data_IF_487842957443
#
_entry.id   IF_487842957443
#
_cell.length_a   1.000
_cell.length_b   1.000
_cell.length_c   1.000
_cell.angle_alpha   90.00
_cell.angle_beta   90.00
_cell.angle_gamma   90.00
#
_symmetry.space_group_name_H-M   'P 1'
#
loop_
_entity.id
_entity.type
_entity.pdbx_description
1 polymer ?
#
# COMPACT_ATOMS: atom_id res chain seq x y z
N UNK A 1 6.80 -10.49 37.91
CA UNK A 1 5.92 -10.35 36.71
C UNK A 1 5.21 -10.11 35.58
N UNK A 2 5.99 -9.47 34.69
CA UNK A 2 5.34 -9.84 33.14
C UNK A 2 5.77 -11.33 32.53
N UNK A 3 6.52 -12.11 32.95
CA UNK A 3 6.82 -13.30 32.47
C UNK A 3 5.61 -14.53 32.89
N UNK A 4 5.52 -14.37 33.85
CA UNK A 4 3.86 -15.38 34.35
C UNK A 4 2.66 -15.00 34.02
N UNK A 5 2.82 -13.53 33.12
CA UNK A 5 1.18 -12.99 32.96
C UNK A 5 1.45 -13.57 31.36
N UNK A 6 2.91 -13.23 30.91
CA UNK A 6 2.82 -13.81 29.43
C UNK A 6 2.82 -15.49 28.85
N UNK A 7 3.43 -15.76 29.86
CA UNK A 7 3.32 -17.66 29.72
C UNK A 7 1.65 -17.55 29.90
N UNK A 8 0.76 -17.16 30.69
CA UNK A 8 -0.26 -17.59 31.29
C UNK A 8 -1.40 -17.41 30.15
N UNK A 9 -1.23 -16.38 29.42
CA UNK A 9 -1.64 -16.25 28.22
C UNK A 9 -1.85 -16.94 27.37
N UNK A 10 0.11 -17.23 26.95
CA UNK A 10 0.30 -18.34 25.87
C UNK A 10 -0.36 -19.50 26.19
N UNK A 11 -0.52 -20.29 27.16
CA UNK A 11 -1.56 -21.34 27.58
C UNK A 11 -2.87 -20.77 27.54
N UNK A 12 -3.78 -20.18 27.80
CA UNK A 12 -4.82 -19.72 27.23
C UNK A 12 -5.15 -19.97 25.78
N UNK A 13 -4.41 -19.28 25.01
CA UNK A 13 -3.92 -19.21 23.58
C UNK A 13 -3.69 -21.09 22.70
N UNK A 14 -3.08 -21.53 23.61
CA UNK A 14 -3.06 -23.10 23.34
C UNK A 14 -4.17 -23.64 23.88
N UNK A 15 -4.64 -23.52 24.83
CA UNK A 15 -5.94 -24.40 24.53
C UNK A 15 -6.93 -23.53 23.98
N UNK A 16 -6.67 -22.79 23.48
CA UNK A 16 -7.85 -22.31 22.31
C UNK A 16 -7.66 -22.71 20.90
N UNK A 17 -6.46 -23.44 20.69
CA UNK A 17 -6.71 -24.38 19.92
C UNK A 17 -5.59 -23.92 18.99
N UNK A 18 -4.58 -22.81 19.53
CA UNK A 18 -3.13 -22.37 19.21
C UNK A 18 -3.10 -20.73 18.90
N UNK A 19 -2.20 -19.85 18.85
CA UNK A 19 -2.59 -18.25 18.83
C UNK A 19 -2.53 -18.25 17.60
N UNK A 20 -3.36 -16.92 17.36
CA UNK A 20 -3.44 -16.62 16.07
C UNK A 20 -2.34 -15.83 15.40
N UNK A 21 -2.61 -15.32 13.95
CA UNK A 21 -1.45 -14.82 13.81
C UNK A 21 -1.09 -13.17 14.18
N UNK A 22 -2.36 -12.61 14.76
CA UNK A 22 -2.14 -11.64 15.08
C UNK A 22 -1.58 -11.56 16.78
N UNK A 23 -1.88 -12.35 17.75
CA UNK A 23 -2.06 -13.38 19.31
C UNK A 23 -0.28 -13.24 18.75
N UNK A 24 0.58 -14.16 18.39
CA UNK A 24 1.79 -14.49 17.32
C UNK A 24 2.12 -13.49 17.73
N UNK A 25 2.41 -12.53 16.63
CA UNK A 25 3.09 -11.32 16.54
C UNK A 25 3.03 -10.17 18.04
N UNK A 26 2.03 -10.27 18.70
CA UNK A 26 1.65 -9.45 19.86
C UNK A 26 2.40 -10.08 21.10
N UNK A 27 2.38 -11.49 21.32
CA UNK A 27 3.24 -12.33 21.85
C UNK A 27 4.34 -12.24 21.50
N UNK A 28 4.90 -12.32 20.64
CA UNK A 28 6.69 -11.98 20.29
C UNK A 28 7.47 -11.09 20.66
N UNK A 29 6.44 -9.77 19.98
CA UNK A 29 7.09 -8.04 20.84
C UNK A 29 7.07 -7.78 22.24
N UNK A 30 6.03 -8.54 22.56
CA UNK A 30 5.93 -8.45 24.55
C UNK A 30 6.95 -8.93 24.99
N UNK A 31 7.16 -10.54 24.87
CA UNK A 31 8.12 -10.72 25.30
C UNK A 31 9.59 -10.44 25.02
N UNK A 32 10.05 -9.71 23.71
CA UNK A 32 10.88 -9.56 23.40
C UNK A 32 11.52 -7.94 24.20
N UNK A 33 10.40 -6.83 23.88
CA UNK A 33 10.16 -6.23 25.01
C UNK A 33 10.75 -6.40 26.25
N UNK A 34 10.03 -7.32 27.33
CA UNK A 34 10.28 -7.73 28.35
C UNK A 34 11.54 -8.32 28.54
N UNK A 35 12.46 -8.46 27.57
CA UNK A 35 13.51 -9.25 27.82
C UNK A 35 13.58 -10.65 29.00
N UNK A 36 12.87 -11.02 27.97
CA UNK A 36 12.71 -12.85 27.82
C UNK A 36 12.92 -13.90 26.95
N UNK A 37 13.92 -14.17 26.93
CA UNK A 37 14.63 -14.69 25.46
C UNK A 37 14.53 -16.38 25.12
N UNK A 38 13.92 -16.83 26.45
CA UNK A 38 13.41 -18.29 26.35
C UNK A 38 12.03 -18.08 25.31
N UNK A 39 11.13 -17.11 25.97
CA UNK A 39 9.67 -16.92 25.89
C UNK A 39 9.65 -16.29 24.51
N UNK A 40 10.88 -15.84 24.31
CA UNK A 40 10.99 -14.97 22.62
C UNK A 40 10.77 -16.13 21.15
N UNK A 41 11.65 -17.44 22.21
CA UNK A 41 12.22 -17.97 20.90
C UNK A 41 10.96 -18.72 20.86
N UNK A 42 10.40 -19.13 22.15
CA UNK A 42 9.13 -19.67 22.12
C UNK A 42 7.99 -19.07 20.76
N UNK A 43 7.97 -17.79 20.85
CA UNK A 43 7.56 -16.73 20.21
C UNK A 43 7.46 -16.93 18.66
N UNK A 44 8.92 -17.20 18.69
CA UNK A 44 9.56 -16.91 17.27
C UNK A 44 8.89 -18.60 16.68
N UNK A 45 8.56 -19.53 17.16
CA UNK A 45 7.64 -20.60 17.28
C UNK A 45 6.58 -20.44 16.44
N UNK A 46 5.59 -19.89 17.31
CA UNK A 46 4.40 -19.69 17.18
C UNK A 46 4.36 -18.91 16.24
N UNK A 47 4.88 -17.35 16.17
CA UNK A 47 4.88 -17.00 14.45
C UNK A 47 5.30 -17.65 12.99
N UNK A 48 6.07 -18.51 13.52
CA UNK A 48 6.63 -19.45 12.43
C UNK A 48 6.08 -20.41 12.02
N UNK A 49 5.02 -20.80 12.34
CA UNK A 49 3.67 -21.52 12.56
C UNK A 49 2.19 -21.06 12.16
N UNK A 50 1.78 -20.00 12.56
CA UNK A 50 0.60 -19.48 12.39
C UNK A 50 0.59 -18.52 11.47
N UNK A 51 1.84 -17.53 11.41
CA UNK A 51 1.46 -16.80 9.90
C UNK A 51 1.96 -17.33 8.77
N UNK A 52 2.46 -18.29 8.31
CA UNK A 52 2.45 -18.40 7.05
C UNK A 52 1.49 -18.78 6.04
N UNK A 53 0.61 -19.39 7.15
CA UNK A 53 -1.08 -20.28 6.46
C UNK A 53 -2.10 -19.37 6.71
N UNK A 54 -2.09 -18.36 8.05
CA UNK A 54 -3.07 -17.52 8.21
C UNK A 54 -2.81 -16.55 8.81
N UNK A 55 -1.66 -15.38 8.10
CA UNK A 55 -1.67 -14.13 8.37
C UNK A 55 -2.68 -13.43 6.67
N UNK A 56 -2.58 -12.25 7.35
CA UNK A 56 -2.83 -11.01 6.33
C UNK A 56 -1.45 -11.17 5.63
N UNK A 57 -1.44 -9.99 4.19
CA UNK A 57 0.05 -9.43 3.65
C UNK A 57 0.13 -8.04 4.81
N UNK A 58 -0.61 -7.50 5.59
CA UNK A 58 0.25 -7.00 6.58
C UNK A 58 0.45 -7.44 8.00
N UNK A 59 -0.13 -8.53 8.23
CA UNK A 59 0.91 -8.93 9.42
C UNK A 59 1.81 -9.96 9.31
N UNK A 60 2.10 -10.23 7.51
CA UNK A 60 3.34 -11.42 7.38
C UNK A 60 4.23 -9.73 7.28
N UNK A 61 4.02 -8.70 6.96
CA UNK A 61 5.21 -7.76 6.62
C UNK A 61 5.68 -6.94 8.18
N UNK A 62 4.21 -7.21 8.94
CA UNK A 62 4.32 -6.61 10.52
C UNK A 62 5.70 -7.70 11.18
N UNK A 63 5.23 -9.04 11.24
CA UNK A 63 5.93 -10.04 11.42
C UNK A 63 7.70 -10.02 11.12
N UNK A 64 7.63 -9.38 9.54
CA UNK A 64 9.08 -9.54 8.83
C UNK A 64 9.86 -8.26 9.22
N UNK A 65 9.14 -6.95 9.69
CA UNK A 65 9.28 -5.89 10.34
C UNK A 65 10.35 -6.44 11.81
N UNK A 66 9.16 -6.68 12.43
CA UNK A 66 9.31 -7.01 13.91
C UNK A 66 10.85 -8.13 13.76
N UNK A 67 10.79 -9.07 12.64
CA UNK A 67 12.06 -9.78 12.59
C UNK A 67 13.11 -9.21 12.47
N UNK A 68 13.26 -8.29 11.60
CA UNK A 68 14.70 -7.53 10.78
C UNK A 68 14.99 -7.13 12.60
N UNK A 69 14.24 -6.09 12.71
CA UNK A 69 14.28 -5.16 14.26
C UNK A 69 15.10 -6.20 15.48
N UNK A 70 14.69 -7.39 15.49
CA UNK A 70 15.22 -8.43 16.70
C UNK A 70 16.55 -8.69 16.02
N UNK A 71 16.64 -9.59 14.74
CA UNK A 71 18.23 -9.64 14.17
C UNK A 71 18.90 -8.41 14.40
N UNK A 72 18.80 -7.36 14.36
CA UNK A 72 19.31 -6.02 14.54
C UNK A 72 19.73 -5.56 15.87
N UNK A 73 19.02 -5.85 16.95
CA UNK A 73 19.26 -5.68 18.59
C UNK A 73 18.45 -4.37 18.95
N UNK A 74 17.46 -3.87 17.89
CA UNK A 74 16.67 -2.60 18.11
C UNK A 74 15.65 -2.64 19.03
N UNK A 75 15.54 -3.81 19.52
CA UNK A 75 14.44 -4.14 20.26
C UNK A 75 14.53 -4.00 21.45
N UNK A 76 14.49 -2.96 22.72
CA UNK A 76 14.64 -2.18 23.70
C UNK A 76 14.23 -3.61 24.91
N UNK A 77 15.89 -4.33 25.35
CA UNK A 77 15.53 -5.20 26.21
C UNK A 77 15.77 -6.99 25.77
N UNK A 78 15.87 -7.19 24.30
CA UNK A 78 15.94 -8.53 23.65
C UNK A 78 17.56 -8.50 23.39
N UNK A 79 18.74 -7.52 23.77
CA UNK A 79 19.91 -7.87 23.53
C UNK A 79 20.51 -8.08 22.76
N UNK A 80 21.18 -8.07 21.59
CA UNK A 80 22.08 -8.89 20.22
C UNK A 80 21.80 -10.10 20.91
N UNK A 81 20.73 -11.07 19.80
CA UNK A 81 20.95 -12.46 19.43
C UNK A 81 21.93 -13.17 19.40
N UNK A 82 22.16 -14.20 19.73
CA UNK A 82 23.14 -15.23 19.25
C UNK A 82 23.04 -15.83 17.94
N UNK A 83 24.55 -16.25 17.43
CA UNK A 83 24.09 -16.85 16.24
C UNK A 83 22.96 -17.56 16.12
N UNK A 84 22.92 -18.88 16.63
CA UNK A 84 21.61 -19.70 16.56
C UNK A 84 20.04 -19.04 16.20
N UNK A 85 20.14 -18.17 17.47
CA UNK A 85 18.77 -17.25 17.36
C UNK A 85 18.57 -16.70 15.75
N UNK A 86 19.96 -15.86 15.52
CA UNK A 86 19.81 -15.33 14.22
C UNK A 86 19.90 -15.94 13.02
N UNK A 87 20.22 -17.16 13.32
CA UNK A 87 19.95 -18.05 12.07
C UNK A 87 18.82 -18.50 11.81
N UNK A 88 18.01 -18.44 13.34
CA UNK A 88 16.36 -18.71 13.56
C UNK A 88 15.82 -17.77 12.92
N UNK A 89 16.07 -16.69 12.79
CA UNK A 89 15.17 -14.88 12.73
C UNK A 89 15.63 -15.35 11.36
N UNK A 90 16.55 -15.60 10.54
CA UNK A 90 16.47 -15.46 9.17
C UNK A 90 15.88 -16.70 8.15
N UNK A 91 15.59 -17.97 8.95
CA UNK A 91 14.68 -18.80 8.25
C UNK A 91 13.43 -18.60 8.77
N UNK A 92 12.09 -18.11 9.87
CA UNK A 92 11.38 -17.65 9.82
C UNK A 92 11.17 -16.54 8.49
N UNK A 93 12.16 -15.56 8.27
CA UNK A 93 11.56 -14.44 7.56
C UNK A 93 11.62 -15.07 6.17
N UNK A 94 12.70 -15.89 5.72
CA UNK A 94 12.01 -16.77 4.51
C UNK A 94 10.51 -17.22 4.14
N UNK A 95 10.48 -18.02 5.36
CA UNK A 95 9.00 -18.51 5.86
C UNK A 95 8.17 -17.21 5.46
N UNK A 96 8.40 -16.76 5.75
CA UNK A 96 7.19 -15.25 6.24
C UNK A 96 7.20 -14.42 4.84
N UNK A 97 8.13 -14.55 3.75
CA UNK A 97 8.72 -13.78 2.66
C UNK A 97 7.70 -14.66 1.59
N UNK A 98 7.83 -16.04 1.51
CA UNK A 98 7.37 -16.96 0.93
C UNK A 98 5.83 -16.90 1.02
N UNK A 99 4.95 -16.49 2.18
CA UNK A 99 3.90 -16.53 2.39
C UNK A 99 3.60 -14.83 2.04
N UNK A 100 4.05 -14.18 1.98
CA UNK A 100 3.79 -13.26 1.90
C UNK A 100 3.69 -12.82 0.21
N UNK A 101 4.33 -13.28 -0.39
CA UNK A 101 4.65 -13.52 -2.18
C UNK A 101 2.80 -14.27 -2.49
N UNK A 102 2.96 -15.39 -1.59
CA UNK A 102 1.77 -15.79 -1.92
C UNK A 102 0.36 -15.20 -1.60
N UNK A 103 0.09 -14.45 -0.48
CA UNK A 103 -1.16 -13.58 -0.15
C UNK A 103 -1.28 -12.62 -1.29
N UNK A 104 -0.04 -12.27 -2.45
CA UNK A 104 -0.47 -11.17 -3.26
C UNK A 104 -1.49 -11.91 -4.07
N UNK A 105 -1.52 -13.03 -5.05
CA UNK A 105 -2.88 -13.75 -5.65
C UNK A 105 -3.84 -13.24 -4.44
N UNK A 106 -4.45 -13.80 -3.00
CA UNK A 106 -5.68 -13.63 -2.15
C UNK A 106 -5.88 -12.20 -2.19
N UNK A 107 -5.29 -11.09 -2.65
CA UNK A 107 -5.14 -9.63 -2.49
C UNK A 107 -6.62 -9.29 -4.13
N UNK A 108 -6.39 -10.38 -5.17
CA UNK A 108 -7.29 -10.55 -6.21
C UNK A 108 -8.45 -9.57 -5.82
N UNK A 109 -9.63 -9.90 -4.97
CA UNK A 109 -10.53 -9.07 -4.60
C UNK A 109 -10.80 -8.34 -3.36
N UNK A 110 -9.32 -8.02 -3.13
CA UNK A 110 -9.28 -7.02 -1.77
C UNK A 110 -10.18 -5.40 -2.51
N UNK A 111 -10.96 -4.69 -1.40
CA UNK A 111 -11.25 -3.51 -1.93
C UNK A 111 -10.76 -2.38 -0.66
N UNK A 112 -10.06 -2.71 0.08
CA UNK A 112 -9.08 -2.22 1.33
C UNK A 112 -8.44 -1.39 0.92
N UNK A 113 -8.06 -0.14 1.14
CA UNK A 113 -7.26 0.83 1.36
C UNK A 113 -5.94 0.21 2.22
N UNK A 114 -6.00 -0.43 2.83
CA UNK A 114 -5.27 -1.13 4.14
C UNK A 114 -4.20 -2.36 2.87
N UNK A 115 -4.39 -3.18 1.84
CA UNK A 115 -3.95 -4.28 1.60
C UNK A 115 -3.15 -3.55 0.07
N UNK A 116 -3.43 -2.27 -0.26
CA UNK A 116 -2.61 -1.45 -1.25
C UNK A 116 -1.60 -0.65 -0.88
N UNK A 117 -1.81 -0.31 0.92
CA UNK A 117 -0.63 0.05 1.32
C UNK A 117 0.32 -1.37 1.69
N UNK A 118 0.10 -2.17 2.14
CA UNK A 118 1.16 -3.52 2.34
C UNK A 118 1.49 -4.35 1.30
N UNK A 119 0.65 -3.88 -0.16
CA UNK A 119 1.40 -4.01 -1.73
C UNK A 119 2.53 -3.28 -1.77
N UNK A 120 2.76 -1.63 -1.28
CA UNK A 120 3.90 -0.82 -1.48
C UNK A 120 4.78 -1.30 -0.41
N UNK A 121 4.87 -1.83 1.11
CA UNK A 121 5.24 -1.95 1.97
C UNK A 121 6.07 -3.38 1.23
N UNK A 122 5.25 -4.65 0.73
CA UNK A 122 6.59 -5.19 0.03
C UNK A 122 7.17 -5.08 -1.04
N UNK A 123 6.75 -4.27 -1.76
CA UNK A 123 7.68 -3.51 -3.31
C UNK A 123 9.26 -3.35 -2.32
N UNK A 124 9.15 -2.44 -1.06
CA UNK A 124 10.20 -1.64 -0.94
C UNK A 124 11.06 -2.98 -0.42
N UNK A 125 10.48 -3.95 0.18
CA UNK A 125 10.79 -4.77 0.70
C UNK A 125 11.86 -6.33 -0.61
N UNK A 126 11.31 -5.79 -1.86
CA UNK A 126 11.35 -6.26 -3.29
C UNK A 126 13.02 -6.46 -3.70
N UNK A 127 14.03 -5.84 -3.33
CA UNK A 127 15.75 -6.00 -3.41
C UNK A 127 15.80 -7.09 -2.76
N UNK A 128 15.34 -7.41 -1.52
CA UNK A 128 15.83 -9.02 -0.52
C UNK A 128 15.06 -10.08 -1.21
N UNK A 129 13.38 -9.46 -1.89
CA UNK A 129 12.65 -11.19 -1.88
C UNK A 129 12.13 -11.22 -3.39
N UNK A 130 12.52 -10.08 -4.15
CA UNK A 130 11.72 -9.61 -5.32
C UNK A 130 12.56 -11.08 -6.43
N UNK A 131 11.58 -12.11 -6.93
CA UNK A 131 11.83 -13.14 -7.65
C UNK A 131 10.48 -13.16 -8.76
N UNK A 132 10.94 -13.64 -10.38
CA UNK A 132 9.97 -13.65 -10.88
C UNK A 132 8.66 -14.79 -10.34
N UNK A 133 8.49 -14.48 -9.37
CA UNK A 133 6.73 -15.04 -8.84
C UNK A 133 5.91 -13.56 -8.56
N UNK A 134 6.79 -12.68 -7.71
CA UNK A 134 6.22 -11.61 -6.86
C UNK A 134 5.75 -10.34 -8.35
N UNK A 135 6.91 -10.60 -9.15
CA UNK A 135 6.04 -9.79 -10.93
C UNK A 135 5.35 -10.15 -11.39
N UNK A 136 5.37 -12.01 -11.85
CA UNK A 136 3.94 -12.37 -11.93
C UNK A 136 2.89 -12.23 -11.32
N UNK A 137 3.00 -12.11 -10.09
CA UNK A 137 1.47 -11.81 -9.08
C UNK A 137 1.25 -10.73 -9.44
N UNK A 138 2.00 -9.80 -9.62
CA UNK A 138 1.62 -8.11 -9.71
C UNK A 138 0.84 -7.99 -10.77
N UNK A 139 1.42 -8.51 -11.88
CA UNK A 139 1.84 -8.42 -13.20
C UNK A 139 -0.10 -9.48 -13.72
N UNK A 140 -0.74 -10.40 -12.71
CA UNK A 140 -1.75 -10.69 -12.47
C UNK A 140 -2.88 -9.92 -11.89
N UNK A 141 -2.23 -9.70 -10.39
CA UNK A 141 -3.35 -8.15 -9.89
C UNK A 141 -3.76 -7.15 -10.81
N UNK A 142 -2.89 -6.37 -11.54
CA UNK A 142 -2.90 -5.78 -12.39
C UNK A 142 -3.94 -5.85 -13.21
N UNK A 143 -4.44 -6.75 -13.72
CA UNK A 143 -4.84 -7.06 -14.55
C UNK A 143 -6.59 -7.96 -14.28
N UNK A 144 -6.41 -8.69 -13.14
CA UNK A 144 -7.60 -9.75 -12.73
C UNK A 144 -7.82 -8.86 -11.33
N UNK A 145 -7.47 -7.97 -10.91
CA UNK A 145 -7.44 -7.38 -9.46
C UNK A 145 -9.09 -6.92 -8.95
N UNK A 146 -9.46 -5.90 -8.55
CA UNK A 146 -10.39 -5.30 -8.27
C UNK A 146 -10.09 -3.54 -8.79
N UNK A 147 -10.60 -2.80 -8.98
CA UNK A 147 -10.28 -1.26 -9.34
C UNK A 147 -9.18 -1.03 -8.50
N UNK A 148 -9.57 -1.31 -6.80
CA UNK A 148 -8.33 -0.47 -6.32
C UNK A 148 -7.22 -1.51 -5.97
N UNK A 149 -7.24 -2.65 -6.56
CA UNK A 149 -5.74 -3.27 -6.70
C UNK A 149 -5.32 -3.25 -7.69
N UNK A 150 -6.10 -2.99 -8.98
CA UNK A 150 -5.59 -2.56 -10.32
C UNK A 150 -4.64 -1.44 -10.18
N UNK A 151 -5.13 -0.51 -10.08
CA UNK A 151 -4.37 0.90 -9.55
C UNK A 151 -3.27 0.68 -8.88
N UNK A 152 -3.18 -0.21 -6.99
CA UNK A 152 -2.43 -0.47 -6.70
C UNK A 152 -1.00 -1.09 -7.22
N UNK A 153 -1.52 -1.96 -7.77
CA UNK A 153 -0.62 -3.09 -8.53
C UNK A 153 0.09 -2.67 -9.80
N UNK A 154 -0.69 -2.06 -10.48
CA UNK A 154 0.43 -0.90 -11.52
C UNK A 154 1.58 0.39 -11.11
N UNK A 155 0.96 1.34 -9.81
CA UNK A 155 1.84 1.90 -9.23
C UNK A 155 3.21 1.19 -8.72
N UNK A 156 3.43 -0.12 -8.00
CA UNK A 156 4.52 -1.10 -7.61
C UNK A 156 4.89 -1.32 -8.57
N UNK A 157 4.88 -1.83 -9.62
CA UNK A 157 5.21 -2.44 -10.94
C UNK A 157 6.20 -1.20 -11.37
N UNK A 158 5.50 -0.10 -11.69
CA UNK A 158 6.71 0.58 -11.76
C UNK A 158 7.88 1.73 -11.10
N UNK A 159 7.52 1.31 -9.73
CA UNK A 159 8.33 1.08 -8.43
C UNK A 159 9.14 0.10 -8.56
N UNK A 160 9.06 -1.08 -9.13
CA UNK A 160 10.15 -1.83 -8.97
C UNK A 160 10.55 -1.88 -10.50
N UNK A 161 10.48 -1.02 -11.61
CA UNK A 161 10.67 -1.25 -12.83
C UNK A 161 10.37 -2.21 -13.61
N UNK A 162 9.27 -2.89 -13.21
CA UNK A 162 8.60 -3.98 -13.95
C UNK A 162 7.39 -3.32 -15.41
N UNK A 163 7.46 -2.14 -14.91
CA UNK A 163 6.60 -1.32 -16.30
C UNK A 163 7.21 -0.01 -16.29
N UNK A 164 7.08 -0.06 -17.76
CA UNK A 164 7.57 1.48 -17.97
C UNK A 164 6.26 2.92 -17.37
N UNK A 165 6.96 3.73 -17.22
CA UNK A 165 6.10 5.31 -16.18
C UNK A 165 5.20 5.85 -17.26
N UNK A 166 5.80 5.54 -18.38
CA UNK A 166 4.47 5.79 -19.37
C UNK A 166 3.44 5.67 -19.53
N UNK A 167 3.91 3.67 -20.09
CA UNK A 167 2.50 2.89 -20.09
C UNK A 167 1.90 2.61 -18.75
N UNK A 168 1.97 3.02 -17.71
CA UNK A 168 0.67 2.96 -16.62
C UNK A 168 -0.01 4.55 -17.12
N UNK A 169 0.62 5.63 -17.01
CA UNK A 169 0.12 6.90 -17.43
C UNK A 169 -0.97 6.38 -18.86
N UNK A 170 -0.35 5.93 -19.42
CA UNK A 170 -1.31 5.71 -20.90
C UNK A 170 -2.68 4.67 -20.24
N UNK A 171 -2.43 3.65 -19.18
CA UNK A 171 -3.53 3.40 -19.18
C UNK A 171 -4.40 3.98 -18.08
N UNK A 172 -3.98 4.85 -17.12
CA UNK A 172 -4.26 5.70 -16.22
C UNK A 172 -5.30 6.76 -17.24
N UNK A 173 -4.94 7.25 -18.33
CA UNK A 173 -5.63 7.75 -19.06
C UNK A 173 -6.90 7.14 -19.58
N UNK A 174 -6.87 6.20 -20.29
CA UNK A 174 -7.82 4.84 -20.66
C UNK A 174 -8.75 5.08 -19.40
N UNK A 175 -8.20 4.93 -18.37
CA UNK A 175 -9.63 4.98 -17.23
C UNK A 175 -10.20 5.96 -17.45
N UNK A 176 -10.12 7.50 -17.43
CA UNK A 176 -10.47 8.57 -17.28
C UNK A 176 -11.46 8.43 -18.66
N UNK A 177 -11.36 8.14 -19.68
CA UNK A 177 -11.62 8.49 -20.90
C UNK A 177 -13.34 7.19 -20.85
N UNK A 178 -12.63 6.09 -20.45
CA UNK A 178 -13.96 5.01 -20.28
C UNK A 178 -15.17 5.35 -19.14
N UNK A 179 -15.07 6.07 -18.31
CA UNK A 179 -15.92 6.98 -17.33
C UNK A 179 -17.31 7.54 -17.85
N UNK A 180 -17.34 6.87 -18.05
CA UNK A 180 -18.95 7.65 -19.16
C UNK A 180 -19.87 7.48 -18.42
N UNK A 181 -19.97 6.72 -17.33
CA UNK A 181 -21.40 6.29 -16.55
C UNK A 181 -20.76 6.42 -14.84
N UNK A 182 -21.91 5.98 -14.33
CA UNK A 182 -21.56 5.77 -12.56
C UNK A 182 -20.42 4.90 -12.23
N UNK A 183 -21.10 3.61 -12.76
CA UNK A 183 -20.35 2.44 -12.54
C UNK A 183 -18.99 2.75 -13.15
N UNK A 184 -18.90 2.65 -13.60
CA UNK A 184 -17.26 3.30 -14.37
C UNK A 184 -16.68 4.22 -13.86
N UNK A 185 -16.96 5.19 -13.12
CA UNK A 185 -17.00 6.87 -12.46
C UNK A 185 -16.42 5.75 -11.43
N UNK A 186 -17.12 5.40 -10.22
CA UNK A 186 -16.63 4.48 -9.39
C UNK A 186 -15.58 3.71 -9.73
N UNK A 187 -15.68 2.92 -10.57
CA UNK A 187 -14.25 2.01 -10.90
C UNK A 187 -12.92 3.06 -10.45
N UNK A 188 -13.49 4.25 -11.50
CA UNK A 188 -12.13 5.53 -11.69
C UNK A 188 -11.81 5.73 -10.20
N UNK A 189 -12.88 6.14 -9.00
CA UNK A 189 -12.10 7.00 -8.41
C UNK A 189 -11.34 5.51 -7.47
N UNK A 190 -11.87 4.31 -7.35
CA UNK A 190 -11.07 3.16 -6.83
C UNK A 190 -9.72 2.72 -7.51
N UNK A 191 -9.79 2.82 -8.63
CA UNK A 191 -8.26 2.96 -9.53
C UNK A 191 -7.21 3.61 -8.89
N UNK A 192 -7.95 5.14 -8.73
CA UNK A 192 -7.05 6.07 -8.80
C UNK A 192 -6.79 6.42 -6.93
N UNK A 193 -7.66 5.70 -6.11
CA UNK A 193 -7.32 5.62 -4.66
C UNK A 193 -6.03 4.49 -4.59
N UNK A 194 -6.21 3.22 -5.26
CA UNK A 194 -5.45 2.02 -5.13
C UNK A 194 -3.87 2.91 -5.84
N UNK A 195 -4.05 3.47 -6.89
CA UNK A 195 -2.67 4.15 -7.47
C UNK A 195 -1.98 4.88 -6.47
N UNK A 196 -2.75 6.18 -6.65
CA UNK A 196 -1.88 7.23 -5.38
C UNK A 196 -1.89 6.32 -3.54
N UNK A 197 -2.44 5.57 -3.11
CA UNK A 197 -2.09 4.87 -2.03
C UNK A 197 -0.57 4.32 -1.90
N UNK A 198 -0.66 3.55 -3.79
CA UNK A 198 1.37 2.87 -4.06
C UNK A 198 1.80 4.22 -4.32
N UNK A 199 1.30 4.91 -4.93
CA UNK A 199 2.66 5.84 -5.77
C UNK A 199 3.31 7.07 -4.68
N UNK A 200 3.04 7.20 -3.93
CA UNK A 200 3.38 8.14 -2.84
C UNK A 200 4.56 8.50 -2.77
N UNK A 201 5.69 7.41 -3.23
CA UNK A 201 7.03 7.47 -3.83
C UNK A 201 7.52 8.09 -5.65
N UNK A 202 6.53 7.76 -6.14
CA UNK A 202 6.52 7.90 -7.51
C UNK A 202 5.72 9.61 -8.10
N UNK A 203 5.03 10.39 -6.82
CA UNK A 203 5.00 11.08 -7.13
C UNK A 203 6.15 12.16 -7.20
N UNK A 204 6.99 11.55 -5.66
CA UNK A 204 8.32 11.87 -5.56
C UNK A 204 9.70 11.86 -6.86
N UNK A 205 9.09 10.96 -7.59
CA UNK A 205 10.66 10.51 -8.00
C UNK A 205 10.11 10.71 -10.12
N UNK A 206 8.68 10.37 -10.15
CA UNK A 206 8.49 10.20 -11.46
C UNK A 206 7.13 10.69 -11.86
N UNK A 207 7.53 11.92 -12.49
CA UNK A 207 6.74 13.09 -13.34
C UNK A 207 6.06 12.78 -14.40
N UNK A 208 7.41 11.94 -14.93
CA UNK A 208 6.48 11.16 -16.32
C UNK A 208 5.42 10.34 -16.21
N UNK A 209 4.88 9.78 -14.92
CA UNK A 209 4.26 8.55 -14.80
C UNK A 209 2.83 9.31 -15.20
N UNK A 210 2.35 10.96 -14.81
CA UNK A 210 0.69 11.59 -14.66
C UNK A 210 1.55 12.29 -15.91
N UNK A 211 2.52 12.51 -16.92
CA UNK A 211 2.45 13.43 -18.14
C UNK A 211 0.90 12.98 -19.00
N UNK A 212 0.64 11.56 -19.11
CA UNK A 212 -0.31 11.41 -19.79
C UNK A 212 -1.80 11.24 -19.33
N UNK A 213 -1.70 11.27 -18.33
CA UNK A 213 -2.98 11.80 -17.29
C UNK A 213 -3.07 13.17 -17.25
N UNK A 214 -2.07 13.74 -16.98
CA UNK A 214 -2.35 15.63 -17.12
C UNK A 214 -2.95 15.99 -18.42
N UNK A 215 -2.00 15.75 -19.85
CA UNK A 215 -2.08 15.62 -21.26
C UNK A 215 -3.88 15.31 -21.73
N UNK A 216 -4.02 14.18 -20.98
CA UNK A 216 -5.78 13.55 -21.13
C UNK A 216 -6.86 14.53 -20.85
N UNK A 217 -6.48 15.08 -19.24
CA UNK A 217 -7.15 15.60 -18.79
C UNK A 217 -7.36 17.50 -19.35
N UNK A 218 -6.32 17.76 -19.82
CA UNK A 218 -5.99 19.05 -21.03
C UNK A 218 -7.05 18.79 -21.91
N UNK A 219 -7.00 17.62 -22.76
CA UNK A 219 -8.37 17.46 -23.78
C UNK A 219 -9.30 17.26 -23.87
N UNK A 220 -9.73 17.19 -22.50
CA UNK A 220 -11.44 16.97 -21.70
C UNK A 220 -11.74 18.28 -22.14
N UNK A 221 -13.26 17.87 -23.15
CA UNK A 221 -14.31 19.25 -23.23
C UNK A 221 -14.59 19.37 -21.30
N UNK A 222 -14.42 20.70 -20.57
CA UNK A 222 -15.10 21.30 -20.11
C UNK A 222 -16.50 20.63 -19.14
N UNK A 223 -17.31 20.08 -20.17
CA UNK A 223 -19.06 19.27 -19.67
C UNK A 223 -18.45 17.67 -19.14
N UNK A 224 -17.46 17.23 -19.71
CA UNK A 224 -16.83 16.08 -20.21
C UNK A 224 -15.86 15.53 -18.71
N UNK A 225 -15.00 16.92 -17.91
CA UNK A 225 -14.22 17.27 -16.74
C UNK A 225 -15.19 16.95 -16.17
N UNK A 226 -15.85 17.95 -15.84
CA UNK A 226 -16.85 18.28 -14.81
C UNK A 226 -17.85 17.41 -14.11
N UNK A 227 -18.48 16.24 -15.75
CA UNK A 227 -18.61 15.21 -15.37
C UNK A 227 -17.93 13.98 -14.37
N UNK A 228 -16.76 13.99 -15.11
CA UNK A 228 -15.76 13.41 -13.94
C UNK A 228 -14.94 13.73 -12.95
N UNK A 229 -15.22 15.17 -12.75
CA UNK A 229 -14.49 15.58 -11.29
C UNK A 229 -14.43 15.11 -10.14
N UNK A 230 -15.81 14.59 -9.96
CA UNK A 230 -16.45 14.04 -8.38
C UNK A 230 -14.97 12.51 -8.18
N UNK A 231 -15.51 11.88 -9.36
CA UNK A 231 -14.11 10.54 -9.53
C UNK A 231 -13.03 10.44 -9.19
N UNK A 232 -12.90 11.65 -9.95
CA UNK A 232 -11.18 12.16 -9.95
C UNK A 232 -10.58 12.54 -8.46
N UNK A 233 -11.09 13.52 -7.76
CA UNK A 233 -11.21 14.49 -6.65
C UNK A 233 -11.49 13.00 -5.58
N UNK A 234 -12.15 11.94 -5.73
CA UNK A 234 -12.31 11.11 -4.76
C UNK A 234 -10.92 10.02 -4.44
N UNK A 235 -10.52 10.10 -5.66
CA UNK A 235 -9.15 8.89 -5.69
C UNK A 235 -8.34 9.39 -5.46
N UNK A 236 -7.92 11.18 -4.61
CA UNK A 236 -7.00 12.35 -4.29
C UNK A 236 -7.42 12.03 -2.72
N UNK A 237 -8.62 11.86 -2.25
CA UNK A 237 -8.53 11.63 -0.71
C UNK A 237 -7.60 10.94 0.06
N UNK A 238 -7.20 10.62 -0.67
CA UNK A 238 -6.16 9.23 -0.17
C UNK A 238 -4.85 9.88 0.32
N UNK A 239 -4.66 10.98 -0.61
CA UNK A 239 -3.05 11.59 -0.16
C UNK A 239 -3.34 12.38 0.99
N UNK A 240 -2.24 12.24 1.48
CA UNK A 240 -1.79 13.14 2.72
C UNK A 240 -1.35 14.88 2.40
N UNK A 241 -1.73 15.66 3.30
CA UNK A 241 -1.45 16.98 2.81
C UNK A 241 -0.66 17.13 1.83
N UNK A 242 0.55 16.68 2.41
CA UNK A 242 2.02 17.11 1.85
C UNK A 242 1.85 16.48 0.25
N UNK A 243 1.70 15.39 0.47
CA UNK A 243 1.86 14.76 -0.80
C UNK A 243 0.70 15.31 -1.70
N UNK A 244 -0.33 15.98 -1.75
CA UNK A 244 -1.02 16.91 -2.35
C UNK A 244 -0.62 18.20 -2.76
N UNK A 245 0.14 18.73 -1.42
CA UNK A 245 0.64 20.36 -1.98
C UNK A 245 1.64 20.00 -3.28
N UNK A 246 2.98 18.54 -3.39
CA UNK A 246 3.64 18.52 -3.75
C UNK A 246 3.14 18.54 -5.33
N UNK A 247 2.22 17.42 -5.46
CA UNK A 247 1.35 17.09 -6.91
C UNK A 247 1.17 18.54 -7.26
N UNK A 248 0.32 19.18 -6.38
CA UNK A 248 0.11 20.84 -7.20
C UNK A 248 1.15 21.51 -7.82
N UNK A 249 2.23 21.33 -6.55
CA UNK A 249 3.40 22.48 -6.96
C UNK A 249 3.60 22.05 -8.58
N UNK A 250 3.42 20.32 -9.09
CA UNK A 250 3.92 19.87 -10.18
C UNK A 250 2.54 20.70 -11.41
N UNK A 251 1.72 20.02 -11.08
CA UNK A 251 0.81 20.90 -11.88
C UNK A 251 0.94 22.18 -12.14
N UNK A 252 1.15 23.14 -11.40
CA UNK A 252 1.84 24.65 -11.07
C UNK A 252 2.47 25.22 -11.76
N UNK A 253 3.98 24.21 -12.37
CA UNK A 253 4.98 24.16 -13.18
C UNK A 253 4.38 24.10 -14.44
N UNK A 254 3.93 22.72 -14.58
CA UNK A 254 3.48 22.77 -16.05
C UNK A 254 2.37 24.02 -16.69
N UNK A 255 1.72 24.20 -16.13
CA UNK A 255 0.18 25.58 -16.35
C UNK A 255 1.49 26.61 -16.45
N UNK A 256 2.60 26.66 -16.03
CA UNK A 256 3.22 27.92 -15.79
C UNK A 256 2.29 28.73 -14.84
N UNK A 257 1.16 28.44 -14.23
CA UNK A 257 0.81 29.37 -13.13
C UNK A 257 1.19 28.97 -11.91
N UNK A 258 1.49 30.42 -11.13
CA UNK A 258 1.75 30.01 -9.81
C UNK A 258 0.86 30.14 -8.70
N UNK A 259 -0.45 30.78 -8.84
CA UNK A 259 -1.71 30.88 -8.10
C UNK A 259 -2.96 30.46 -8.89
N UNK A 260 -3.24 29.00 -8.79
CA UNK A 260 -4.51 28.24 -8.97
C UNK A 260 -5.71 28.77 -8.74
N UNK A 261 -5.85 29.55 -7.49
CA UNK A 261 -6.87 29.87 -6.44
C UNK A 261 -7.30 31.15 -7.15
N UNK A 262 -6.52 31.97 -8.16
CA UNK A 262 -7.09 33.26 -8.72
C UNK A 262 -8.23 33.44 -9.31
N UNK A 263 -9.23 33.38 -9.12
CA UNK A 263 -10.34 33.44 -9.91
C UNK A 263 -10.46 34.00 -11.32
N UNK A 264 -10.14 35.32 -11.23
CA UNK A 264 -9.43 36.38 -11.71
C UNK A 264 -10.96 37.05 -12.29
N UNK A 265 -11.09 37.13 -13.65
CA UNK A 265 -12.87 37.35 -14.48
C UNK A 265 -12.94 36.51 -14.61
N UNK A 266 -13.39 34.94 -14.25
CA UNK A 266 -14.22 34.31 -14.67
C UNK A 266 -15.82 33.90 -14.29
N UNK A 267 -16.74 34.38 -15.44
CA UNK A 267 -17.95 34.05 -15.27
C UNK A 267 -18.73 33.89 -13.93
N UNK A 268 -19.42 34.31 -13.12
CA UNK A 268 -19.57 34.03 -12.40
C UNK A 268 -20.85 32.62 -12.25
N UNK A 269 -21.39 32.78 -13.15
CA UNK A 269 -22.30 31.53 -13.94
C UNK A 269 -21.16 30.12 -13.89
N UNK A 270 -20.48 30.25 -14.62
CA UNK A 270 -19.16 29.66 -14.80
C UNK A 270 -18.45 29.09 -13.47
N UNK A 271 -18.07 29.77 -12.51
CA UNK A 271 -17.81 29.37 -11.01
C UNK A 271 -19.04 28.81 -10.23
N UNK A 272 -19.86 29.41 -10.28
CA UNK A 272 -21.00 28.68 -10.20
C UNK A 272 -21.40 26.74 -10.44
N UNK A 273 -21.27 26.77 -11.65
CA UNK A 273 -21.26 25.44 -12.02
C UNK A 273 -20.46 24.70 -11.69
N UNK A 274 -18.37 25.18 -11.74
CA UNK A 274 -17.64 24.16 -11.51
C UNK A 274 -17.87 24.19 -9.60
N UNK A 275 -17.78 25.31 -9.03
CA UNK A 275 -18.26 24.81 -7.22
C UNK A 275 -19.30 23.72 -7.05
N UNK A 276 -20.80 23.94 -7.82
CA UNK A 276 -21.25 22.70 -7.71
C UNK A 276 -20.57 20.79 -8.26
N UNK A 277 -19.71 21.48 -9.42
CA UNK A 277 -19.18 20.03 -9.51
C UNK A 277 -18.37 19.27 -8.57
N UNK A 278 -17.66 20.50 -7.83
CA UNK A 278 -16.52 20.07 -6.60
C UNK A 278 -17.18 20.03 -5.44
N UNK A 279 -18.47 20.26 -5.17
CA UNK A 279 -19.50 19.51 -4.11
C UNK A 279 -19.74 18.24 -4.10
N UNK A 280 -20.33 17.94 -5.25
CA UNK A 280 -20.44 16.78 -5.05
C UNK A 280 -19.76 15.59 -5.61
N UNK A 281 -18.34 15.96 -4.87
CA UNK A 281 -17.30 15.00 -4.63
C UNK A 281 -17.29 14.32 -3.89
#
# INVERSE_FOLDING_TARGET
AAEGLLRARLRAERDEGGPTAAQSLRGLEEAARCGLPALTEERVEDVASALPDSGTLPELLAGLALLDRLRAGHVAGSGVPDEDMRARLAAVAELLTSAAVRQVDGLTGSEEPADARALLELAHRADVFGGIRLTDALARLAREGSALMRGAAGAVRVLLGHEEPQALGDRVASWVDGATDTVSRTALTDRLTGLLTAAGPLLESAAPALEPLLGRVSDLSDEEFLTRLPALRGGFDTLSPAARERLLSTVEERLGVRRLADTGAVDPVALARWTRADLAA
#
